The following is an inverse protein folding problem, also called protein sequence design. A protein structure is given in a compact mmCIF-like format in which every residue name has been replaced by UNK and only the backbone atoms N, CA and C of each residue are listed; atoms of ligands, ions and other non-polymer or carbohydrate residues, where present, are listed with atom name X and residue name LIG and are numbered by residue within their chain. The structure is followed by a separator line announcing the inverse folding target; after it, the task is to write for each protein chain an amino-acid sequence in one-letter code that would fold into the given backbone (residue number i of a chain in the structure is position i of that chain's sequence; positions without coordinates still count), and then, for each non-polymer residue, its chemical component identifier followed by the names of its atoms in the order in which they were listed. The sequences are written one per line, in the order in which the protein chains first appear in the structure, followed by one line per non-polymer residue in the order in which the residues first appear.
data_IF_042674524008
#
_entry.id   IF_042674524008
#
_cell.length_a   1.000
_cell.length_b   1.000
_cell.length_c   1.000
_cell.angle_alpha   90.00
_cell.angle_beta   90.00
_cell.angle_gamma   90.00
#
_symmetry.space_group_name_H-M   'P 1'
#
loop_
_entity.id
_entity.type
_entity.pdbx_description
1 polymer ?
#
# COMPACT_ATOMS: atom_id res chain seq x y z
N UNK A 1 10.10 3.35 7.81
CA UNK A 1 10.09 5.12 7.82
C UNK A 1 9.20 5.76 8.63
N UNK A 2 7.84 6.17 8.07
CA UNK A 2 6.76 6.66 8.27
C UNK A 2 6.50 6.21 9.76
N UNK A 3 6.42 4.87 10.53
CA UNK A 3 6.28 4.50 11.71
C UNK A 3 6.66 4.83 12.78
N UNK A 4 7.74 5.11 12.37
CA UNK A 4 8.80 5.64 13.36
C UNK A 4 8.60 7.36 13.85
N UNK A 5 8.47 7.87 12.56
CA UNK A 5 8.13 9.48 12.25
C UNK A 5 6.51 9.80 12.81
N UNK A 6 5.50 8.70 12.94
CA UNK A 6 4.69 8.40 13.47
C UNK A 6 4.64 8.02 15.39
N UNK A 7 5.37 7.61 15.64
CA UNK A 7 5.86 7.30 16.80
C UNK A 7 6.93 8.52 17.57
N UNK A 8 7.35 9.43 16.90
CA UNK A 8 7.77 10.77 17.00
C UNK A 8 7.23 11.92 17.26
N UNK A 9 5.89 11.70 16.56
CA UNK A 9 5.06 13.16 16.74
C UNK A 9 5.82 13.85 15.40
N UNK A 10 6.25 13.67 14.43
CA UNK A 10 6.87 14.34 13.17
C UNK A 10 6.21 14.57 12.64
N UNK A 11 4.83 13.24 12.31
CA UNK A 11 3.64 13.24 11.02
C UNK A 11 2.53 13.14 12.00
N UNK A 12 1.36 13.74 11.40
CA UNK A 12 0.29 14.14 11.89
C UNK A 12 -0.90 12.94 11.51
N UNK A 13 -1.08 12.07 13.01
CA UNK A 13 -2.24 10.69 12.63
C UNK A 13 -3.61 11.01 12.02
N UNK A 14 -3.85 12.49 12.36
CA UNK A 14 -5.02 12.78 11.75
C UNK A 14 -4.96 13.61 10.31
N UNK A 15 -3.93 14.02 9.86
CA UNK A 15 -3.92 14.32 8.85
C UNK A 15 -3.62 12.98 7.83
N UNK A 16 -2.69 12.17 7.97
CA UNK A 16 -2.70 11.09 7.53
C UNK A 16 -4.01 10.34 6.86
N UNK A 17 -5.18 10.15 8.32
CA UNK A 17 -5.77 9.46 8.03
C UNK A 17 -6.72 10.11 7.00
N UNK A 18 -7.11 11.18 7.61
CA UNK A 18 -7.82 11.94 6.39
C UNK A 18 -7.18 12.20 4.88
N UNK A 19 -5.33 11.78 4.28
CA UNK A 19 -5.04 11.45 2.92
C UNK A 19 -5.47 10.03 3.06
N UNK A 20 -5.46 9.07 3.63
CA UNK A 20 -5.40 7.86 3.21
C UNK A 20 -6.73 6.92 3.35
N UNK A 21 -7.61 7.33 4.35
CA UNK A 21 -9.11 6.69 4.96
C UNK A 21 -9.43 5.98 3.88
N UNK A 22 -9.63 6.42 2.46
CA UNK A 22 -10.30 5.94 1.37
C UNK A 22 -9.90 5.07 0.91
N UNK A 23 -8.34 5.13 0.79
CA UNK A 23 -7.61 3.41 0.26
C UNK A 23 -7.57 2.61 1.41
N UNK A 24 -7.87 2.63 2.36
CA UNK A 24 -8.52 1.69 3.64
C UNK A 24 -9.87 0.88 3.69
N UNK A 25 -10.69 1.82 2.45
CA UNK A 25 -12.57 1.31 2.41
C UNK A 25 -12.94 2.17 3.96
N UNK A 26 -12.99 2.96 4.17
CA UNK A 26 -13.74 3.97 5.47
C UNK A 26 -14.18 4.39 4.45
N UNK A 27 -15.55 4.55 5.32
CA UNK A 27 -16.65 5.16 5.03
C UNK A 27 -16.11 6.87 5.75
N UNK A 28 -17.01 8.21 5.40
CA UNK A 28 -16.86 9.11 5.86
C UNK A 28 -16.79 9.72 7.25
N UNK A 29 -18.29 8.37 7.84
CA UNK A 29 -18.38 8.27 9.13
C UNK A 29 -17.25 7.80 9.98
N UNK A 30 -16.94 6.60 9.77
CA UNK A 30 -16.08 5.71 10.15
C UNK A 30 -14.72 6.77 10.49
N UNK A 31 -14.22 7.60 9.47
CA UNK A 31 -12.99 8.43 9.62
C UNK A 31 -13.59 9.57 10.74
N UNK A 32 -14.74 9.85 10.28
CA UNK A 32 -15.17 10.97 11.26
C UNK A 32 -15.37 10.66 12.79
N UNK A 33 -16.06 9.38 12.72
CA UNK A 33 -15.69 8.61 14.27
C UNK A 33 -14.26 8.33 15.13
N UNK A 34 -13.42 8.39 14.32
CA UNK A 34 -12.01 7.89 14.38
C UNK A 34 -11.40 9.01 15.14
N UNK A 35 -11.18 9.93 13.71
CA UNK A 35 -10.90 11.39 14.19
C UNK A 35 -11.81 12.43 15.83
N UNK A 36 -12.75 11.99 15.77
CA UNK A 36 -13.56 12.43 17.34
C UNK A 36 -12.96 11.92 18.56
N UNK A 37 -12.72 10.56 18.33
CA UNK A 37 -11.95 10.01 19.35
C UNK A 37 -10.84 10.01 19.81
N UNK A 38 -10.31 10.36 18.72
CA UNK A 38 -8.70 10.57 18.66
C UNK A 38 -9.04 12.20 19.63
N UNK A 39 -9.78 12.89 18.90
CA UNK A 39 -9.77 14.21 19.67
C UNK A 39 -10.42 14.72 20.96
N UNK A 40 -11.11 13.64 21.42
CA UNK A 40 -11.73 13.48 22.71
C UNK A 40 -10.80 12.71 24.00
N UNK A 41 -10.30 12.29 22.98
CA UNK A 41 -8.77 11.35 24.22
C UNK A 41 -7.67 12.37 24.53
N UNK A 42 -7.48 13.42 23.24
CA UNK A 42 -6.57 14.67 23.62
C UNK A 42 -6.71 15.41 24.42
N UNK A 43 -8.21 15.29 24.88
CA UNK A 43 -8.82 16.59 25.96
C UNK A 43 -8.85 16.16 27.01
N UNK A 44 -9.68 14.35 27.34
CA UNK A 44 -10.07 14.03 28.25
C UNK A 44 -9.12 12.34 28.33
N UNK A 45 -8.78 12.58 29.95
CA UNK A 45 -8.80 11.21 30.03
C UNK A 45 -9.38 9.88 29.98
N UNK A 46 -10.64 9.71 29.60
CA UNK A 46 -11.75 8.86 29.71
C UNK A 46 -12.00 8.44 28.79
N UNK A 47 -12.38 7.08 28.24
CA UNK A 47 -12.73 6.12 27.65
C UNK A 47 -13.86 6.96 26.59
N UNK A 48 -13.93 7.10 25.43
CA UNK A 48 -14.50 7.90 24.60
C UNK A 48 -16.04 7.05 24.32
N UNK A 49 -17.21 7.04 24.64
CA UNK A 49 -18.35 5.78 24.27
C UNK A 49 -19.31 6.69 23.32
N UNK A 50 -19.88 5.42 22.40
CA UNK A 50 -21.22 5.63 21.50
C UNK A 50 -22.18 6.98 21.81
N UNK A 51 -22.45 6.79 23.07
CA UNK A 51 -23.01 8.04 23.98
C UNK A 51 -22.67 9.14 23.78
N UNK A 52 -21.35 9.28 24.30
CA UNK A 52 -20.46 10.85 24.02
C UNK A 52 -20.21 11.00 22.95
N UNK A 53 -20.00 10.13 21.62
CA UNK A 53 -20.05 10.52 20.24
C UNK A 53 -21.52 11.26 19.71
N UNK A 54 -22.28 10.47 20.10
CA UNK A 54 -23.45 10.67 19.51
C UNK A 54 -24.25 12.50 20.20
N UNK A 55 -23.48 13.11 21.20
CA UNK A 55 -23.49 14.22 21.18
C UNK A 55 -22.57 15.31 20.40
N UNK A 56 -21.68 14.70 19.52
CA UNK A 56 -21.01 15.43 18.87
C UNK A 56 -21.01 15.21 17.07
N UNK A 57 -22.04 14.02 16.53
CA UNK A 57 -22.14 13.43 15.35
C UNK A 57 -23.34 13.36 15.21
N UNK A 58 -23.75 13.18 13.79
CA UNK A 58 -25.27 13.10 13.65
C UNK A 58 -25.38 12.21 13.19
N UNK A 59 -25.42 10.94 14.50
CA UNK A 59 -25.54 9.59 14.46
C UNK A 59 -25.94 9.24 15.69
N UNK A 60 -27.03 7.93 15.69
CA UNK A 60 -27.06 7.74 17.28
C UNK A 60 -25.94 6.66 17.78
N UNK A 61 -26.30 6.30 18.95
CA UNK A 61 -25.30 5.86 19.88
C UNK A 61 -25.20 4.13 19.13
N UNK A 62 -25.54 3.58 18.13
CA UNK A 62 -26.47 2.15 17.54
C UNK A 62 -25.67 2.47 16.21
N UNK A 63 -25.78 3.35 15.81
CA UNK A 63 -24.85 3.52 14.43
C UNK A 63 -23.31 3.41 15.01
N UNK A 64 -23.13 4.62 15.82
CA UNK A 64 -21.33 4.49 16.35
C UNK A 64 -21.37 3.23 16.92
N UNK A 65 -21.99 2.28 17.46
CA UNK A 65 -21.21 1.15 17.51
C UNK A 65 -21.35 -0.09 16.85
N UNK A 66 -22.69 0.11 15.90
CA UNK A 66 -22.25 -0.68 14.83
C UNK A 66 -20.91 -0.24 13.58
N UNK A 67 -21.04 0.93 13.88
CA UNK A 67 -19.34 1.61 12.35
C UNK A 67 -18.30 0.96 13.55
N UNK A 68 -17.98 1.33 14.79
CA UNK A 68 -17.24 0.48 15.50
C UNK A 68 -17.11 -0.94 15.70
N UNK A 69 -18.08 -1.64 15.49
CA UNK A 69 -17.59 -3.03 15.47
C UNK A 69 -17.37 -3.61 14.06
N UNK A 70 -17.78 -2.68 12.83
CA UNK A 70 -17.14 -2.95 11.62
C UNK A 70 -15.60 -2.76 11.70
N UNK A 71 -15.49 -1.76 12.09
CA UNK A 71 -13.71 -1.62 11.79
C UNK A 71 -13.08 -2.21 12.69
N UNK A 72 -13.32 -2.78 13.99
CA UNK A 72 -12.81 -3.84 14.41
C UNK A 72 -12.05 -5.51 13.90
N UNK A 73 -13.86 -5.61 12.83
CA UNK A 73 -14.22 -6.39 11.86
C UNK A 73 -12.74 -6.87 10.95
N UNK A 74 -12.94 -5.16 10.61
CA UNK A 74 -11.60 -5.24 9.42
C UNK A 74 -10.08 -5.17 10.24
N UNK A 75 -10.52 -5.24 11.26
CA UNK A 75 -9.08 -5.41 12.19
C UNK A 75 -8.15 -3.92 11.74
N UNK A 76 -8.72 -3.26 12.04
CA UNK A 76 -8.22 -1.87 11.68
C UNK A 76 -8.48 -0.68 13.38
N UNK A 77 -9.27 -1.29 14.56
CA UNK A 77 -9.33 -1.14 15.46
C UNK A 77 -9.46 -2.03 16.90
N UNK A 78 -8.66 -1.83 17.73
CA UNK A 78 -8.96 -3.31 18.59
C UNK A 78 -9.82 -2.47 20.45
N UNK A 79 -11.04 -2.61 20.63
CA UNK A 79 -11.83 -1.99 21.77
C UNK A 79 -11.14 -2.86 22.71
N UNK A 80 -10.27 -1.84 23.70
CA UNK A 80 -10.16 -2.18 25.02
C UNK A 80 -10.95 -1.99 26.20
N UNK A 81 -10.36 -2.47 27.60
CA UNK A 81 -11.67 -1.68 28.23
C UNK A 81 -11.27 -0.16 28.69
N UNK A 82 -10.60 0.78 28.62
CA UNK A 82 -10.21 1.77 28.83
C UNK A 82 -10.31 2.37 27.82
N UNK A 83 -10.02 2.18 26.63
CA UNK A 83 -9.36 2.86 25.28
C UNK A 83 -9.82 2.68 23.83
N UNK A 84 -10.17 2.70 22.90
CA UNK A 84 -9.79 2.32 21.19
C UNK A 84 -8.34 2.38 21.13
N UNK A 85 -7.97 1.32 20.75
CA UNK A 85 -6.48 1.47 20.30
C UNK A 85 -6.62 1.51 18.39
N UNK A 86 -6.00 2.50 17.76
CA UNK A 86 -5.88 2.78 16.43
C UNK A 86 -4.30 2.41 15.78
N UNK A 87 -3.74 1.16 16.42
CA UNK A 87 -2.55 0.93 15.85
C UNK A 87 -2.38 0.13 14.84
N UNK A 88 -3.24 -1.29 14.89
CA UNK A 88 -3.37 -1.45 13.27
C UNK A 88 -3.96 -0.92 12.52
N UNK A 89 -4.88 0.29 12.49
CA UNK A 89 -5.13 1.29 11.03
C UNK A 89 -4.06 2.21 10.74
N UNK A 90 -2.86 2.39 11.89
CA UNK A 90 -2.12 3.58 11.57
C UNK A 90 -1.15 2.54 10.75
N UNK A 91 -0.25 1.44 11.30
CA UNK A 91 0.58 0.46 10.43
C UNK A 91 0.01 0.41 9.18
N UNK A 92 -1.71 -0.11 8.88
CA UNK A 92 -2.18 -0.33 7.14
C UNK A 92 -1.82 1.25 6.55
N UNK A 93 -2.13 2.46 7.17
CA UNK A 93 -2.08 3.47 6.65
C UNK A 93 -0.43 3.79 6.52
N UNK A 94 0.59 3.17 7.00
CA UNK A 94 1.94 3.52 7.08
C UNK A 94 2.63 2.90 5.77
N UNK A 95 2.08 1.49 6.07
CA UNK A 95 2.12 0.49 4.51
C UNK A 95 1.75 1.41 3.54
N UNK A 96 0.25 1.81 3.31
CA UNK A 96 0.24 2.57 1.97
C UNK A 96 1.11 4.02 1.63
N UNK A 97 1.43 4.60 2.61
CA UNK A 97 2.12 5.53 2.27
C UNK A 97 3.75 5.09 2.09
N UNK A 98 4.71 4.15 2.10
CA UNK A 98 5.54 3.50 2.02
C UNK A 98 5.73 2.97 0.88
N UNK A 99 4.39 2.64 0.47
CA UNK A 99 3.99 2.09 -1.01
C UNK A 99 4.14 2.89 -1.97
N UNK A 100 3.31 4.28 -1.97
CA UNK A 100 3.52 5.14 -2.52
C UNK A 100 4.43 5.88 -3.17
N UNK A 101 4.78 6.03 -2.02
CA UNK A 101 6.89 6.63 -1.81
C UNK A 101 7.69 5.60 -2.71
N UNK A 102 7.26 4.16 -2.84
CA UNK A 102 8.20 3.54 -3.36
C UNK A 102 7.76 3.47 -4.63
N UNK A 103 6.86 3.46 -5.44
CA UNK A 103 5.92 4.05 -6.65
C UNK A 103 6.54 5.37 -7.30
N UNK A 104 6.34 6.12 -6.45
CA UNK A 104 6.69 7.23 -6.66
C UNK A 104 8.47 7.81 -7.15
N UNK A 105 9.21 7.00 -6.41
CA UNK A 105 10.63 7.10 -6.85
C UNK A 105 10.91 6.53 -7.95
N UNK A 106 10.12 5.73 -8.46
CA UNK A 106 10.50 4.56 -10.00
C UNK A 106 9.40 5.48 -10.94
N UNK A 107 9.20 6.73 -10.66
CA UNK A 107 7.98 6.73 -11.60
C UNK A 107 8.03 6.90 -12.98
N UNK A 108 9.06 7.44 -13.56
CA UNK A 108 10.00 7.65 -14.83
C UNK A 108 9.88 6.29 -15.44
N UNK A 109 10.48 5.17 -14.60
CA UNK A 109 10.22 3.66 -15.16
C UNK A 109 9.31 3.04 -15.42
N UNK A 110 8.01 3.42 -14.61
CA UNK A 110 6.81 3.16 -14.90
C UNK A 110 6.12 3.93 -16.23
N UNK A 111 6.52 5.20 -16.05
CA UNK A 111 5.99 6.31 -17.19
C UNK A 111 6.12 5.56 -18.68
N UNK A 112 7.66 5.18 -18.62
CA UNK A 112 8.14 4.20 -20.31
C UNK A 112 8.10 3.27 -19.82
N UNK A 113 7.32 2.62 -19.25
CA UNK A 113 7.40 0.93 -19.24
C UNK A 113 5.41 1.03 -19.59
N UNK A 114 4.59 2.08 -19.55
CA UNK A 114 3.33 2.02 -19.60
C UNK A 114 3.18 2.56 -20.81
N UNK A 115 4.12 3.37 -21.10
CA UNK A 115 4.35 3.80 -22.93
C UNK A 115 4.19 2.42 -24.25
N UNK A 116 4.80 1.24 -23.60
CA UNK A 116 4.94 0.15 -24.24
C UNK A 116 3.88 -0.41 -24.07
N UNK A 117 3.15 -0.86 -23.25
CA UNK A 117 1.84 -1.18 -22.97
C UNK A 117 0.70 -1.11 -23.37
N UNK A 118 -0.28 -2.21 -23.82
CA UNK A 118 -1.47 -1.44 -24.21
C UNK A 118 -2.44 -1.54 -22.80
N UNK A 119 -1.94 -1.01 -21.81
CA UNK A 119 -2.97 -0.88 -20.38
C UNK A 119 -2.17 -0.25 -19.32
N UNK A 120 -2.76 0.69 -18.42
CA UNK A 120 -2.00 0.90 -16.91
C UNK A 120 -1.77 0.07 -16.01
N UNK A 121 -1.08 0.11 -15.49
CA UNK A 121 -0.46 -0.66 -14.41
C UNK A 121 -1.30 0.03 -12.78
N UNK A 122 -2.00 -1.15 -11.83
CA UNK A 122 -2.60 -1.06 -10.88
C UNK A 122 -1.20 -0.13 -10.10
N UNK A 123 -1.38 0.07 -8.48
CA UNK A 123 -0.81 0.01 -7.83
C UNK A 123 -0.30 -1.09 -7.37
N UNK A 124 -0.83 -2.28 -7.27
CA UNK A 124 -0.67 -3.37 -7.03
C UNK A 124 0.62 -4.06 -7.76
N UNK A 125 0.06 -4.19 -9.45
CA UNK A 125 0.94 -4.75 -10.49
C UNK A 125 2.50 -3.89 -10.12
N UNK A 126 2.18 -2.52 -9.88
CA UNK A 126 3.56 -1.35 -10.08
C UNK A 126 4.74 -2.67 -8.84
N UNK A 127 3.64 -2.43 -7.53
CA UNK A 127 4.61 -3.20 -6.57
C UNK A 127 4.96 -4.63 -6.75
N UNK A 128 4.52 -5.41 -7.61
CA UNK A 128 5.19 -6.83 -8.10
C UNK A 128 6.27 -6.63 -9.20
N UNK A 129 5.80 -5.64 -9.66
CA UNK A 129 7.09 -5.41 -10.53
C UNK A 129 8.15 -5.01 -9.89
N UNK A 130 8.10 -3.80 -8.95
CA UNK A 130 9.09 -3.58 -7.90
C UNK A 130 9.90 -4.68 -7.25
N UNK A 131 8.58 -5.59 -7.24
CA UNK A 131 9.49 -7.08 -6.14
C UNK A 131 10.23 -7.66 -7.05
N UNK A 132 9.76 -7.99 -8.25
CA UNK A 132 10.98 -8.79 -9.49
C UNK A 132 11.95 -8.09 -9.60
N UNK A 133 12.19 -6.97 -9.60
CA UNK A 133 13.34 -5.82 -9.73
C UNK A 133 14.20 -5.80 -8.57
N UNK A 134 14.19 -6.54 -7.42
CA UNK A 134 15.01 -6.87 -6.54
C UNK A 134 15.56 -8.08 -6.51
N UNK A 135 15.00 -8.99 -7.18
CA UNK A 135 15.19 -10.41 -7.20
C UNK A 135 15.46 -11.14 -8.34
N UNK A 136 15.13 -10.32 -9.30
CA UNK A 136 15.29 -11.87 -10.49
C UNK A 136 15.98 -10.58 -12.24
N UNK A 137 15.30 -9.65 -12.20
CA UNK A 137 15.02 -8.90 -13.46
C UNK A 137 15.96 -7.20 -13.24
N UNK A 138 15.99 -6.84 -13.90
CA UNK A 138 16.57 -4.92 -14.23
C UNK A 138 15.78 -4.31 -15.08
N UNK A 139 15.48 -2.94 -14.55
CA UNK A 139 14.81 -2.14 -15.35
C UNK A 139 14.91 -2.13 -16.95
N UNK A 140 15.66 -2.28 -17.24
CA UNK A 140 16.43 -2.03 -18.62
C UNK A 140 15.71 -3.02 -19.76
N UNK A 141 16.12 -4.45 -18.98
CA UNK A 141 15.35 -5.67 -18.99
C UNK A 141 14.28 -5.74 -19.35
N UNK A 142 13.32 -5.32 -18.94
CA UNK A 142 11.64 -5.15 -18.76
C UNK A 142 11.80 -4.55 -19.41
N UNK A 143 12.56 -2.75 -19.41
CA UNK A 143 11.64 -2.58 -20.86
C UNK A 143 12.22 -2.68 -22.31
N UNK A 144 12.73 -3.83 -22.72
CA UNK A 144 13.43 -4.16 -23.43
C UNK A 144 12.64 -5.37 -24.38
N UNK A 145 11.92 -6.02 -23.36
CA UNK A 145 10.99 -6.75 -23.61
C UNK A 145 9.85 -6.44 -23.90
N UNK A 146 9.70 -5.28 -23.30
CA UNK A 146 7.98 -4.26 -23.85
C UNK A 146 8.04 -3.68 -25.13
N UNK A 147 9.32 -3.12 -25.16
CA UNK A 147 9.87 -2.48 -26.97
C UNK A 147 9.76 -3.76 -27.79
N UNK A 148 9.98 -4.88 -27.60
CA UNK A 148 10.10 -5.68 -28.90
C UNK A 148 8.49 -6.24 -28.71
N UNK A 149 7.57 -6.71 -28.04
CA UNK A 149 6.23 -7.43 -27.90
C UNK A 149 5.13 -6.23 -27.72
N UNK A 150 4.37 -6.32 -28.24
CA UNK A 150 2.48 -6.12 -27.94
C UNK A 150 2.18 -6.41 -26.49
N UNK A 151 2.20 -6.11 -25.21
CA UNK A 151 1.80 -6.47 -23.96
C UNK A 151 0.42 -6.17 -24.11
N UNK A 152 -0.62 -6.81 -23.95
CA UNK A 152 -2.09 -6.39 -23.66
C UNK A 152 -2.57 -6.85 -22.35
N UNK A 153 -1.82 -7.34 -21.74
CA UNK A 153 -2.12 -7.78 -20.04
C UNK A 153 -1.13 -8.20 -19.58
N UNK A 154 -1.48 -7.71 -18.02
CA UNK A 154 -0.42 -7.96 -16.90
C UNK A 154 0.34 -9.50 -17.08
N UNK A 155 -0.50 -10.36 -16.79
CA UNK A 155 -0.11 -11.98 -16.96
C UNK A 155 0.62 -11.73 -18.20
N UNK A 156 0.35 -11.49 -19.35
CA UNK A 156 0.94 -11.90 -20.44
C UNK A 156 2.59 -11.55 -20.16
N UNK A 157 2.83 -9.65 -19.76
CA UNK A 157 3.82 -9.12 -18.88
C UNK A 157 5.05 -10.37 -18.17
N UNK A 158 4.37 -10.66 -17.03
CA UNK A 158 4.95 -11.66 -16.53
C UNK A 158 5.45 -13.24 -17.23
N UNK A 159 4.37 -13.58 -18.00
CA UNK A 159 5.05 -14.45 -18.88
C UNK A 159 6.57 -14.08 -19.51
N UNK A 160 6.57 -12.69 -20.47
CA UNK A 160 7.64 -12.77 -21.07
C UNK A 160 8.60 -12.73 -20.40
N UNK A 161 8.34 -11.82 -19.03
CA UNK A 161 9.63 -12.15 -18.07
C UNK A 161 10.14 -13.60 -17.86
N UNK A 162 9.27 -14.38 -17.13
CA UNK A 162 9.76 -15.62 -16.79
C UNK A 162 10.77 -16.40 -18.36
N UNK A 163 10.14 -16.10 -19.62
CA UNK A 163 10.44 -16.85 -20.99
C UNK A 163 12.28 -16.15 -20.73
N UNK A 164 12.16 -14.74 -20.67
CA UNK A 164 13.60 -14.23 -20.78
C UNK A 164 14.26 -14.26 -19.39
N UNK A 165 14.01 -14.54 -18.74
CA UNK A 165 15.05 -15.51 -17.54
C UNK A 165 15.35 -16.95 -17.84
N UNK A 166 14.03 -17.84 -18.27
CA UNK A 166 14.73 -19.03 -18.47
C UNK A 166 15.38 -19.51 -19.80
N UNK A 167 15.46 -18.04 -20.58
CA UNK A 167 16.55 -18.25 -21.89
C UNK A 167 17.98 -17.75 -21.65
N UNK A 168 17.82 -16.95 -20.61
CA UNK A 168 19.16 -16.39 -20.58
C UNK A 168 19.88 -17.50 -18.98
N UNK A 169 19.21 -18.12 -18.51
CA UNK A 169 19.90 -19.20 -17.73
C UNK A 169 20.36 -20.10 -18.71
N UNK A 170 19.82 -20.32 -20.10
CA UNK A 170 20.59 -21.36 -20.79
C UNK A 170 21.63 -20.80 -21.80
N UNK A 171 22.55 -19.29 -21.32
CA UNK A 171 23.14 -19.00 -22.00
C UNK A 171 24.28 -18.90 -21.22
N UNK A 172 24.42 -18.99 -19.34
CA UNK A 172 24.90 -19.74 -18.74
C UNK A 172 25.80 -21.11 -18.70
N UNK A 173 25.02 -21.73 -19.16
CA UNK A 173 25.22 -22.88 -19.21
C UNK A 173 26.73 -23.44 -20.80
N UNK A 174 26.85 -22.43 -21.30
CA UNK A 174 27.98 -22.75 -22.93
C UNK A 174 28.67 -21.38 -22.54
N UNK A 175 29.05 -20.84 -21.50
CA UNK A 175 29.82 -19.80 -20.92
C UNK A 175 30.99 -20.93 -20.89
N UNK A 176 31.22 -21.81 -20.79
CA UNK A 176 32.81 -22.68 -20.70
C UNK A 176 33.07 -23.00 -22.15
N UNK A 177 32.72 -23.01 -23.11
CA UNK A 177 32.63 -22.84 -24.40
C UNK A 177 33.60 -21.71 -25.12
N UNK A 178 33.18 -21.02 -24.32
CA UNK A 178 34.21 -19.30 -24.71
C UNK A 178 35.80 -19.64 -25.07
N UNK A 179 36.14 -20.17 -23.99
CA UNK A 179 37.48 -19.80 -23.39
C UNK A 179 38.38 -20.93 -23.90
N UNK A 180 38.09 -21.31 -25.32
CA UNK A 180 38.78 -22.16 -26.08
C UNK A 180 39.83 -21.39 -27.15
N UNK A 181 39.53 -20.25 -27.56
CA UNK A 181 40.37 -19.64 -28.49
C UNK A 181 41.23 -18.34 -27.86
N UNK A 182 42.50 -19.10 -26.93
CA UNK A 182 43.64 -18.23 -27.64
C UNK A 182 44.87 -19.17 -27.34
#
# INVERSE_FOLDING_TARGET
MILKMLEKGLVSKKKLLLEYYKKLELSDNQALIILMIMYLNDQTRKMTTPNLLANYLNLTSEQIENELEILAEKDLIEIKTDFIDFSNLFNKIALLVNNTFLIEQHIDFFNNLEKNLLFNLSENQKLQILDLLKTSINKEQILQITTNKKISSFIDLLKEIELFLKSSNKLMQFDWLDDQNV
#
